data_IF_609755945947
#
_entry.id   IF_609755945947
#
_cell.length_a   1.000
_cell.length_b   1.000
_cell.length_c   1.000
_cell.angle_alpha   90.00
_cell.angle_beta   90.00
_cell.angle_gamma   90.00
#
_symmetry.space_group_name_H-M   'P 1'
#
loop_
_entity.id
_entity.type
_entity.pdbx_description
1 polymer ?
#
# COMPACT_ATOMS: atom_id res chain seq x y z
N UNK A 1 -5.10 -18.89 -15.37
CA UNK A 1 -4.11 -17.28 -15.39
C UNK A 1 -2.81 -17.60 -16.57
N UNK A 2 -3.44 -16.54 -16.64
CA UNK A 2 -2.25 -15.79 -18.22
C UNK A 2 -0.88 -15.35 -17.55
N UNK A 3 -0.04 -16.01 -17.77
CA UNK A 3 1.18 -16.15 -16.84
C UNK A 3 1.96 -15.00 -17.74
N UNK A 4 1.87 -14.60 -19.31
CA UNK A 4 2.61 -13.86 -20.02
C UNK A 4 2.24 -12.23 -19.91
N UNK A 5 0.92 -12.21 -19.01
CA UNK A 5 0.52 -10.52 -18.81
C UNK A 5 0.88 -10.23 -17.68
N UNK A 6 0.75 -11.40 -16.53
CA UNK A 6 0.99 -11.09 -15.19
C UNK A 6 2.76 -10.98 -14.84
N UNK A 7 3.74 -12.14 -14.98
CA UNK A 7 5.23 -12.05 -15.41
C UNK A 7 5.90 -11.16 -15.95
N UNK A 8 6.40 -10.25 -15.25
CA UNK A 8 7.54 -9.08 -16.65
C UNK A 8 8.84 -9.45 -16.59
N UNK A 9 9.29 -10.10 -15.23
CA UNK A 9 10.66 -10.69 -15.61
C UNK A 9 10.84 -11.00 -14.02
N UNK A 10 12.04 -12.20 -13.57
CA UNK A 10 12.52 -12.49 -12.94
C UNK A 10 13.78 -11.61 -11.66
N UNK A 11 13.35 -11.19 -10.91
CA UNK A 11 14.25 -10.05 -10.19
C UNK A 11 15.70 -10.84 -9.65
N UNK A 12 14.86 -12.25 -8.52
CA UNK A 12 16.05 -12.80 -8.07
C UNK A 12 15.61 -13.94 -7.38
N UNK A 13 16.16 -15.14 -7.12
CA UNK A 13 16.15 -16.19 -6.09
C UNK A 13 16.44 -16.01 -4.63
N UNK A 14 16.07 -15.89 -3.57
CA UNK A 14 16.20 -15.96 -2.36
C UNK A 14 15.84 -17.55 -1.64
N UNK A 15 16.60 -18.23 -1.30
CA UNK A 15 16.58 -19.48 -1.12
C UNK A 15 15.91 -20.38 -2.02
N UNK A 16 14.89 -21.24 -1.53
CA UNK A 16 13.47 -21.53 -2.07
C UNK A 16 13.11 -20.99 -3.18
N UNK A 17 12.76 -19.82 -2.58
CA UNK A 17 11.42 -18.17 -3.15
C UNK A 17 12.18 -18.09 -4.79
N UNK A 18 11.20 -18.01 -5.31
CA UNK A 18 11.58 -16.89 -6.60
C UNK A 18 10.53 -15.67 -6.66
N UNK A 19 11.66 -14.27 -6.85
CA UNK A 19 11.15 -13.30 -6.96
C UNK A 19 11.09 -12.98 -8.53
N UNK A 20 9.57 -12.00 -8.54
CA UNK A 20 9.29 -11.48 -9.82
C UNK A 20 8.46 -10.51 -9.78
N UNK A 21 9.19 -9.74 -10.78
CA UNK A 21 8.33 -8.61 -11.06
C UNK A 21 6.73 -9.19 -11.74
N UNK A 22 6.51 -8.29 -11.51
CA UNK A 22 4.74 -8.57 -12.08
C UNK A 22 4.07 -7.18 -12.45
N UNK A 23 3.17 -7.34 -13.41
CA UNK A 23 1.80 -6.25 -13.22
C UNK A 23 0.43 -6.12 -12.93
N UNK A 24 0.84 -5.60 -11.73
CA UNK A 24 -0.11 -5.61 -10.57
C UNK A 24 -1.74 -4.32 -11.11
N UNK A 25 -1.26 -3.42 -12.00
CA UNK A 25 -2.52 -3.47 -12.90
C UNK A 25 -3.65 -4.17 -12.93
N UNK A 26 -2.90 -5.08 -14.18
CA UNK A 26 -3.50 -6.76 -14.50
C UNK A 26 -3.87 -7.13 -13.68
N UNK A 27 -2.95 -7.71 -12.53
CA UNK A 27 -3.58 -8.67 -11.23
C UNK A 27 -5.17 -8.17 -10.61
N UNK A 28 -4.33 -6.60 -10.34
CA UNK A 28 -6.08 -5.88 -9.70
C UNK A 28 -7.22 -5.96 -10.71
N UNK A 29 -6.65 -5.93 -11.62
CA UNK A 29 -8.40 -5.65 -12.45
C UNK A 29 -8.89 -6.75 -12.60
N UNK A 30 -7.80 -8.31 -12.59
CA UNK A 30 -8.60 -9.51 -13.21
C UNK A 30 -8.66 -10.96 -12.20
N UNK A 31 -7.86 -10.25 -10.86
CA UNK A 31 -7.41 -11.59 -9.96
C UNK A 31 -7.71 -10.84 -8.68
N UNK A 32 -7.53 -9.91 -7.77
CA UNK A 32 -7.69 -9.43 -6.89
C UNK A 32 -7.00 -8.26 -6.43
N UNK A 33 -7.95 -6.89 -6.51
CA UNK A 33 -8.13 -5.46 -6.26
C UNK A 33 -6.48 -5.35 -4.76
N UNK A 34 -6.60 -6.14 -3.85
CA UNK A 34 -5.70 -6.44 -2.53
C UNK A 34 -4.64 -6.74 -3.08
N UNK A 35 -4.10 -6.68 -4.45
CA UNK A 35 -2.95 -7.20 -4.80
C UNK A 35 -2.10 -5.26 -4.99
N UNK A 36 -1.43 -5.09 -4.11
CA UNK A 36 -0.85 -3.68 -4.63
C UNK A 36 0.52 -3.34 -4.30
N UNK A 37 1.59 -3.89 -3.89
CA UNK A 37 2.82 -3.72 -3.48
C UNK A 37 3.51 -4.94 -3.86
N UNK A 38 3.51 -6.03 -2.97
CA UNK A 38 4.37 -7.28 -2.67
C UNK A 38 3.62 -8.54 -1.83
N UNK A 39 3.76 -9.15 -2.79
CA UNK A 39 2.46 -10.86 -1.93
C UNK A 39 3.20 -11.55 -2.47
N UNK A 40 2.57 -12.98 -1.70
CA UNK A 40 2.64 -14.30 -1.39
C UNK A 40 1.68 -15.36 -1.61
N UNK A 41 1.58 -16.29 -1.35
CA UNK A 41 0.72 -17.65 -1.61
C UNK A 41 0.15 -17.79 -0.26
N UNK A 42 0.73 -16.78 0.79
CA UNK A 42 -0.13 -17.29 2.33
C UNK A 42 -1.50 -16.69 2.18
N UNK A 43 -0.97 -15.07 1.75
CA UNK A 43 -2.19 -14.29 2.04
C UNK A 43 -2.60 -14.10 0.46
N UNK A 44 -2.51 -14.58 -0.59
CA UNK A 44 -2.89 -14.45 -1.89
C UNK A 44 -3.07 -15.92 -2.84
N UNK A 45 -3.94 -16.81 -2.69
CA UNK A 45 -3.48 -18.24 -3.03
C UNK A 45 -3.96 -18.19 -4.32
N UNK A 46 -3.87 -16.86 -4.96
CA UNK A 46 -3.50 -17.57 -6.77
C UNK A 46 -1.79 -17.35 -7.05
N UNK A 47 -1.43 -16.49 -5.89
CA UNK A 47 -0.09 -16.54 -6.05
C UNK A 47 0.30 -18.31 -6.26
N UNK A 48 1.38 -18.59 -6.96
CA UNK A 48 2.41 -19.81 -6.70
C UNK A 48 2.89 -20.09 -5.88
N UNK A 49 3.24 -21.26 -5.10
CA UNK A 49 4.17 -21.58 -4.17
C UNK A 49 5.01 -21.38 -4.26
N UNK A 50 6.11 -20.62 -3.28
CA UNK A 50 7.42 -20.63 -3.86
C UNK A 50 8.09 -19.44 -4.52
N UNK A 51 6.27 -18.32 -4.41
CA UNK A 51 6.97 -17.35 -5.53
C UNK A 51 6.27 -16.22 -4.50
N UNK A 52 7.63 -15.20 -4.81
CA UNK A 52 7.06 -13.90 -4.25
C UNK A 52 6.92 -12.99 -5.33
N UNK A 53 5.92 -11.87 -5.55
CA UNK A 53 5.21 -11.48 -6.10
C UNK A 53 6.11 -9.79 -5.74
N UNK A 54 6.46 -8.77 -6.79
CA UNK A 54 6.63 -7.49 -6.92
C UNK A 54 5.71 -6.65 -7.31
N UNK A 55 5.09 -5.44 -7.74
CA UNK A 55 4.48 -4.97 -8.40
C UNK A 55 5.67 -3.85 -8.91
N UNK A 56 5.48 -3.61 -10.23
CA UNK A 56 6.86 -3.16 -11.21
C UNK A 56 6.48 -1.23 -10.84
N UNK A 57 5.64 -1.13 -10.52
CA UNK A 57 5.27 0.60 -10.03
C UNK A 57 6.13 1.11 -8.42
N UNK A 58 6.15 -0.10 -7.85
CA UNK A 58 6.69 -0.18 -6.53
C UNK A 58 8.09 0.26 -6.51
N UNK A 59 8.82 1.20 -5.74
CA UNK A 59 9.94 1.99 -5.44
C UNK A 59 11.26 0.70 -5.17
N UNK A 60 12.30 0.51 -6.20
CA UNK A 60 12.81 -0.95 -6.17
C UNK A 60 13.90 -0.60 -5.27
N UNK A 61 14.46 0.63 -4.84
CA UNK A 61 14.86 0.82 -2.95
C UNK A 61 14.76 0.20 -1.93
N UNK A 62 13.10 -0.25 -2.32
CA UNK A 62 12.29 -1.02 -1.34
C UNK A 62 11.98 -2.74 -1.39
N UNK A 63 12.33 -3.02 -2.37
CA UNK A 63 12.32 -4.90 -3.00
C UNK A 63 12.88 -5.40 -2.27
N UNK A 64 14.05 -5.37 -1.47
CA UNK A 64 14.72 -5.80 -0.06
C UNK A 64 14.17 -5.60 0.86
N UNK A 65 13.63 -5.39 1.48
CA UNK A 65 12.71 -4.76 2.56
C UNK A 65 11.43 -6.12 2.55
N UNK A 66 10.77 -5.72 1.27
CA UNK A 66 9.47 -6.34 0.96
C UNK A 66 10.17 -7.84 1.25
N UNK A 67 11.33 -8.19 0.35
CA UNK A 67 11.86 -9.64 0.25
C UNK A 67 12.11 -10.31 2.18
N UNK A 68 12.96 -9.38 2.21
CA UNK A 68 12.90 -9.50 4.17
C UNK A 68 12.03 -9.96 4.87
N UNK A 69 10.86 -9.27 4.48
CA UNK A 69 10.13 -8.92 5.24
C UNK A 69 9.06 -10.58 4.45
N UNK A 70 8.46 -10.76 3.39
CA UNK A 70 8.64 -12.05 2.98
C UNK A 70 8.96 -13.61 3.89
N UNK A 71 10.42 -13.40 3.53
CA UNK A 71 11.04 -14.74 3.63
C UNK A 71 11.48 -14.89 5.11
N UNK A 72 11.07 -13.68 6.03
CA UNK A 72 10.70 -13.97 7.27
C UNK A 72 9.44 -14.59 7.75
N UNK A 73 8.34 -13.75 6.93
CA UNK A 73 6.76 -14.42 7.35
C UNK A 73 6.91 -15.90 6.93
N UNK A 74 7.63 -16.19 5.98
CA UNK A 74 7.37 -17.57 5.05
C UNK A 74 7.86 -18.61 6.26
N UNK A 75 9.23 -18.12 6.53
CA UNK A 75 9.88 -19.24 7.32
C UNK A 75 9.31 -19.48 8.94
N UNK A 76 8.52 -18.09 9.79
CA UNK A 76 8.01 -18.40 10.91
C UNK A 76 6.94 -19.38 10.37
N UNK A 77 5.76 -19.38 9.67
CA UNK A 77 4.74 -19.95 8.81
C UNK A 77 5.47 -21.29 8.98
N UNK A 78 6.17 -22.02 8.36
CA UNK A 78 7.24 -23.04 7.81
C UNK A 78 7.43 -24.09 9.23
N UNK A 79 7.61 -23.02 10.39
CA UNK A 79 7.95 -23.22 11.95
C UNK A 79 7.00 -23.44 12.46
N UNK A 80 6.06 -23.72 11.83
CA UNK A 80 4.63 -23.97 12.70
C UNK A 80 3.85 -22.77 13.49
N UNK A 81 4.50 -21.51 13.56
CA UNK A 81 3.61 -20.00 13.91
C UNK A 81 2.36 -20.02 12.88
N UNK A 82 1.73 -19.35 14.27
CA UNK A 82 -0.24 -18.72 13.24
C UNK A 82 0.46 -17.97 12.53
N UNK A 83 -0.54 -17.44 11.50
CA UNK A 83 -0.17 -15.92 10.82
C UNK A 83 -0.25 -15.12 11.06
N UNK A 84 -0.85 -14.77 12.43
CA UNK A 84 -0.82 -13.29 13.30
C UNK A 84 0.85 -12.93 14.18
N UNK A 85 1.42 -14.18 14.26
CA UNK A 85 3.17 -14.21 14.62
C UNK A 85 4.26 -14.48 13.42
N UNK A 86 3.67 -14.48 12.69
CA UNK A 86 4.55 -14.67 11.16
C UNK A 86 4.49 -13.30 10.57
N UNK A 87 3.21 -12.76 10.50
CA UNK A 87 3.11 -11.23 10.13
C UNK A 87 4.32 -9.74 11.12
N UNK A 88 3.93 -10.30 12.44
CA UNK A 88 5.29 -10.08 13.25
C UNK A 88 6.09 -10.12 13.02
N UNK A 89 7.05 -11.63 12.96
CA UNK A 89 8.37 -11.71 12.26
C UNK A 89 8.58 -11.15 10.95
N UNK A 90 7.57 -11.13 9.66
CA UNK A 90 7.99 -9.88 8.70
C UNK A 90 8.50 -8.74 9.12
N UNK A 91 7.30 -8.02 9.74
CA UNK A 91 7.07 -6.80 10.11
C UNK A 91 8.79 -6.44 10.93
N UNK A 92 9.00 -7.71 11.68
CA UNK A 92 10.36 -7.16 12.75
C UNK A 92 11.54 -7.21 11.65
N UNK A 93 11.64 -8.32 11.11
CA UNK A 93 12.94 -8.18 10.32
C UNK A 93 13.01 -7.06 9.02
N UNK A 94 11.78 -6.79 8.23
CA UNK A 94 11.85 -5.46 7.67
C UNK A 94 12.41 -4.18 8.72
N UNK A 95 11.65 -4.27 9.46
CA UNK A 95 11.79 -2.95 10.67
C UNK A 95 13.32 -2.90 10.67
N UNK A 96 14.26 -4.10 11.08
CA UNK A 96 15.34 -4.05 11.62
C UNK A 96 16.09 -3.50 10.48
N UNK A 97 16.23 -4.56 9.28
CA UNK A 97 16.59 -3.74 7.84
C UNK A 97 16.67 -2.30 7.81
N UNK A 98 16.00 -1.76 7.80
CA UNK A 98 15.51 -0.78 7.38
C UNK A 98 16.29 0.85 8.43
N UNK A 99 15.97 0.31 9.53
CA UNK A 99 16.38 0.77 10.94
C UNK A 99 18.10 0.83 10.53
N UNK A 100 18.82 -0.34 10.05
CA UNK A 100 20.42 -0.45 10.00
C UNK A 100 20.53 0.67 8.74
N UNK A 101 19.87 0.55 7.86
CA UNK A 101 20.19 1.47 6.64
C UNK A 101 19.69 2.60 6.81
N UNK A 102 18.63 3.07 7.59
CA UNK A 102 18.57 4.45 8.32
C UNK A 102 19.66 5.05 9.03
N UNK A 103 20.08 4.22 10.05
CA UNK A 103 21.39 4.36 11.48
C UNK A 103 21.91 4.89 10.50
N UNK A 104 22.75 3.97 9.40
CA UNK A 104 23.72 4.30 8.34
C UNK A 104 23.76 5.95 7.78
N UNK A 105 22.73 6.32 7.15
CA UNK A 105 22.01 7.49 6.49
C UNK A 105 22.40 8.42 7.50
N UNK A 106 21.61 8.33 8.68
CA UNK A 106 21.46 9.64 9.60
C UNK A 106 22.24 9.37 10.65
N UNK A 107 23.33 8.58 10.94
CA UNK A 107 24.30 8.64 12.03
C UNK A 107 24.63 10.04 12.33
N UNK A 108 24.84 10.59 13.62
CA UNK A 108 25.08 11.94 13.80
C UNK A 108 23.75 12.93 13.75
N UNK A 109 22.20 12.26 13.21
CA UNK A 109 21.40 13.09 13.43
C UNK A 109 20.25 13.18 14.28
N UNK A 110 19.63 14.37 15.02
CA UNK A 110 18.80 14.62 15.70
C UNK A 110 17.34 13.76 15.29
N UNK A 111 16.67 14.35 16.23
CA UNK A 111 15.17 13.09 15.83
C UNK A 111 14.29 14.06 15.17
N UNK A 112 14.12 14.08 13.96
CA UNK A 112 13.20 14.81 12.72
C UNK A 112 11.46 15.46 13.83
N UNK A 113 11.32 17.11 13.64
CA UNK A 113 10.08 16.69 14.57
C UNK A 113 8.86 16.71 13.58
N UNK A 114 7.69 16.48 13.89
CA UNK A 114 6.64 16.28 12.79
C UNK A 114 6.40 16.98 11.37
N UNK A 115 6.66 18.24 11.96
CA UNK A 115 6.61 19.16 10.41
C UNK A 115 7.59 18.45 9.78
N UNK A 116 8.67 18.63 10.00
CA UNK A 116 9.81 17.87 9.17
C UNK A 116 9.96 16.27 8.60
N UNK A 117 9.22 15.61 9.34
CA UNK A 117 8.37 14.29 8.74
C UNK A 117 7.47 14.41 7.53
N UNK A 118 6.56 15.20 8.03
CA UNK A 118 5.24 15.39 7.15
C UNK A 118 6.04 16.37 5.74
N UNK A 119 6.69 17.13 5.75
CA UNK A 119 7.38 17.75 4.50
C UNK A 119 8.23 16.73 3.67
N UNK A 120 8.54 15.97 4.32
CA UNK A 120 9.28 14.94 3.77
C UNK A 120 8.16 13.87 3.10
N UNK A 121 7.19 13.68 3.83
CA UNK A 121 6.56 12.68 3.19
C UNK A 121 5.39 13.55 1.79
N UNK A 122 4.84 14.56 2.18
CA UNK A 122 4.09 14.94 1.10
C UNK A 122 5.06 15.66 0.04
N UNK A 123 4.76 15.28 -0.94
CA UNK A 123 5.10 15.75 -2.56
C UNK A 123 4.47 16.47 -3.02
N UNK A 124 3.09 16.15 -3.44
CA UNK A 124 1.94 17.02 -4.36
C UNK A 124 0.83 17.29 -3.62
N UNK A 125 -0.40 18.44 -3.88
CA UNK A 125 -1.12 18.73 -3.28
C UNK A 125 -2.42 18.45 -4.77
N UNK A 126 -2.88 17.07 -4.49
CA UNK A 126 -4.44 17.54 -5.80
C UNK A 126 -5.29 18.44 -5.15
N UNK A 127 -5.79 18.62 -6.26
CA UNK A 127 -6.74 19.76 -6.54
C UNK A 127 -8.35 18.57 -6.15
N UNK A 128 -8.70 18.90 -4.96
CA UNK A 128 -10.00 18.12 -5.02
C UNK A 128 -11.26 19.18 -4.77
N UNK A 129 -12.75 19.09 -5.39
CA UNK A 129 -13.93 19.43 -5.67
C UNK A 129 -14.16 19.26 -4.44
N UNK A 130 -14.26 20.59 -3.49
CA UNK A 130 -14.74 20.35 -2.42
C UNK A 130 -13.89 20.66 -1.37
N UNK A 131 -13.43 22.00 -0.47
CA UNK A 131 -12.14 22.93 0.04
C UNK A 131 -12.07 21.99 1.38
N UNK A 132 -12.82 21.03 2.15
CA UNK A 132 -13.21 20.48 3.08
C UNK A 132 -11.51 19.43 3.57
N UNK A 133 -11.25 18.68 2.52
CA UNK A 133 -10.30 17.57 2.66
C UNK A 133 -8.90 17.73 1.97
N UNK A 134 -8.04 17.34 2.15
CA UNK A 134 -6.38 17.98 1.56
C UNK A 134 -6.64 16.34 0.97
N UNK A 135 -6.13 15.92 -0.09
CA UNK A 135 -5.42 14.93 -1.13
C UNK A 135 -4.11 15.08 -1.46
N UNK A 136 -3.22 14.53 -0.44
CA UNK A 136 -1.43 14.36 -1.15
C UNK A 136 -1.42 12.81 -2.18
N UNK A 137 -0.80 13.80 -3.00
CA UNK A 137 0.28 12.08 -3.07
C UNK A 137 1.45 12.36 -2.19
N UNK A 138 1.98 11.25 -1.78
CA UNK A 138 2.88 11.38 -0.56
C UNK A 138 4.17 10.00 -1.13
N UNK A 139 5.43 9.87 -0.52
CA UNK A 139 6.41 9.27 -0.52
C UNK A 139 6.09 8.20 0.29
N UNK A 140 5.60 7.07 -0.16
CA UNK A 140 5.40 5.64 0.64
C UNK A 140 6.41 5.02 1.36
N UNK A 141 7.20 5.55 0.50
CA UNK A 141 8.64 4.86 1.30
C UNK A 141 9.02 5.88 2.43
N UNK A 142 9.17 7.45 2.39
CA UNK A 142 9.60 7.62 3.41
C UNK A 142 8.65 7.68 4.66
N UNK A 143 6.64 7.12 4.56
CA UNK A 143 5.82 7.04 5.54
C UNK A 143 6.04 5.80 6.44
N UNK A 144 7.09 4.43 5.34
CA UNK A 144 7.39 3.25 5.55
C UNK A 144 8.36 3.71 6.24
N UNK A 145 9.81 4.56 6.19
CA UNK A 145 10.61 4.74 7.04
C UNK A 145 10.38 4.98 8.15
N UNK A 146 9.75 5.86 8.38
CA UNK A 146 9.45 7.06 9.46
C UNK A 146 8.07 6.62 10.09
N UNK A 147 7.00 6.35 9.70
CA UNK A 147 5.88 6.24 10.69
C UNK A 147 5.15 5.22 10.48
N UNK A 148 4.86 4.21 9.51
CA UNK A 148 4.57 2.52 9.29
C UNK A 148 4.50 1.83 7.85
N UNK A 149 4.98 0.43 8.58
CA UNK A 149 5.16 -0.37 7.67
C UNK A 149 4.07 -0.68 6.68
N UNK A 150 2.76 -0.79 7.62
CA UNK A 150 1.42 -1.07 7.02
C UNK A 150 0.46 -0.42 5.39
N UNK A 151 1.62 0.56 5.75
CA UNK A 151 1.20 1.87 4.54
C UNK A 151 1.84 1.38 3.29
N UNK A 152 0.72 0.78 2.10
CA UNK A 152 1.24 0.49 0.96
C UNK A 152 0.51 1.56 -0.41
N UNK A 153 -0.95 1.68 -0.61
CA UNK A 153 -1.70 2.61 -1.85
C UNK A 153 -2.07 3.95 -1.32
N UNK A 154 -2.82 3.75 0.03
CA UNK A 154 -3.46 4.56 0.34
C UNK A 154 -4.06 4.63 1.76
N UNK A 155 -4.44 5.73 2.26
CA UNK A 155 -4.46 5.91 3.99
C UNK A 155 -5.49 7.31 4.26
N UNK A 156 -6.38 7.32 5.35
CA UNK A 156 -6.71 8.56 5.94
C UNK A 156 -6.81 8.63 7.10
N UNK A 157 -7.25 9.43 7.42
CA UNK A 157 -6.98 10.51 9.16
C UNK A 157 -7.37 9.91 10.26
N UNK A 158 -8.66 8.72 9.83
CA UNK A 158 -9.48 7.89 10.88
C UNK A 158 -9.08 5.98 10.49
N UNK A 159 -8.54 6.29 9.97
CA UNK A 159 -7.15 5.18 10.07
C UNK A 159 -6.46 4.46 10.31
N UNK A 160 -5.69 5.74 10.04
CA UNK A 160 -3.70 5.41 10.70
C UNK A 160 -4.10 7.28 11.39
N UNK A 161 -3.66 7.11 12.64
CA UNK A 161 -3.13 8.09 13.45
C UNK A 161 -2.24 9.28 13.20
N UNK A 162 -1.29 8.84 12.40
CA UNK A 162 -0.03 8.93 12.24
C UNK A 162 -0.62 10.68 10.77
N UNK A 163 -1.39 10.25 10.40
CA UNK A 163 -2.03 11.16 9.04
C UNK A 163 -2.74 12.00 9.08
N UNK A 164 -2.56 13.94 9.41
CA UNK A 164 -3.23 14.85 9.87
C UNK A 164 -4.44 14.72 9.56
N UNK A 165 -5.53 15.45 10.23
CA UNK A 165 -7.24 15.30 10.23
C UNK A 165 -7.16 16.08 9.09
N UNK A 166 -8.41 16.00 8.23
CA UNK A 166 -8.92 16.08 6.90
C UNK A 166 -7.83 16.14 6.04
N UNK A 167 -7.05 14.82 5.96
CA UNK A 167 -5.93 14.20 4.85
C UNK A 167 -6.38 12.94 4.20
N UNK A 168 -6.37 12.82 3.08
CA UNK A 168 -5.85 11.61 1.90
C UNK A 168 -4.97 11.35 1.93
N UNK A 169 -3.96 10.32 1.64
CA UNK A 169 -2.52 10.09 1.67
C UNK A 169 -2.66 9.32 0.48
N UNK A 170 -1.83 9.27 -1.18
CA UNK A 170 -2.24 8.09 -1.62
C UNK A 170 -0.30 8.23 -2.10
N UNK A 171 -0.03 6.81 -2.36
CA UNK A 171 1.53 6.39 -2.91
C UNK A 171 1.54 7.00 -4.28
N UNK A 172 2.56 8.07 -4.59
CA UNK A 172 2.83 8.64 -5.59
C UNK A 172 4.04 7.98 -7.03
N UNK A 173 4.07 6.55 -6.45
CA UNK A 173 4.77 5.53 -7.95
C UNK A 173 3.33 5.38 -8.19
N UNK A 174 2.04 5.07 -7.72
CA UNK A 174 1.38 4.62 -8.69
C UNK A 174 0.82 5.09 -10.09
N UNK A 175 0.56 4.80 -11.01
CA UNK A 175 -0.22 4.79 -12.25
C UNK A 175 -1.09 6.24 -11.75
N UNK A 176 -1.61 7.17 -12.65
CA UNK A 176 -2.28 7.70 -12.68
C UNK A 176 -4.05 7.33 -11.88
N UNK A 177 -3.95 6.37 -13.19
CA UNK A 177 -5.19 5.69 -13.33
C UNK A 177 -5.39 4.79 -12.09
N UNK A 178 -4.67 4.83 -11.51
CA UNK A 178 -4.56 3.48 -10.04
C UNK A 178 -5.11 4.81 -9.31
N UNK A 179 -4.04 5.82 -9.07
CA UNK A 179 -4.61 7.16 -8.14
C UNK A 179 -6.40 7.14 -7.73
N UNK A 180 -6.56 7.07 -8.69
CA UNK A 180 -8.00 7.87 -9.05
C UNK A 180 -8.55 6.42 -8.71
N UNK A 181 -8.56 4.93 -8.21
CA UNK A 181 -9.60 4.16 -8.25
C UNK A 181 -9.20 4.33 -6.37
N UNK A 182 -7.81 4.21 -6.15
CA UNK A 182 -7.31 4.26 -4.73
C UNK A 182 -8.15 5.44 -3.82
N UNK A 183 -8.43 6.73 -4.60
CA UNK A 183 -8.67 8.36 -4.00
C UNK A 183 -9.98 7.99 -3.72
N UNK A 184 -10.88 7.57 -5.07
CA UNK A 184 -12.15 6.87 -4.72
C UNK A 184 -12.30 6.12 -3.65
N UNK A 185 -11.68 4.92 -3.22
CA UNK A 185 -11.68 3.84 -1.93
C UNK A 185 -11.93 4.85 -0.83
N UNK A 186 -10.54 5.51 -0.32
CA UNK A 186 -10.20 5.89 0.52
C UNK A 186 -11.55 7.10 0.88
N UNK A 187 -11.60 8.21 -0.09
CA UNK A 187 -12.65 8.55 0.17
C UNK A 187 -14.24 8.03 0.82
N UNK A 188 -14.65 7.02 -0.41
CA UNK A 188 -15.82 6.47 0.42
C UNK A 188 -15.67 5.73 1.95
N UNK A 189 -14.63 4.87 1.80
CA UNK A 189 -14.05 4.32 3.40
C UNK A 189 -14.25 5.62 4.10
N UNK A 190 -13.34 6.42 4.32
CA UNK A 190 -13.07 7.93 5.19
C UNK A 190 -14.70 8.45 5.56
N UNK A 191 -15.62 8.04 4.53
CA UNK A 191 -17.16 8.95 4.55
C UNK A 191 -17.80 7.64 5.65
N UNK A 192 -18.11 6.58 5.13
CA UNK A 192 -18.53 5.59 6.02
C UNK A 192 -17.92 5.63 7.20
N UNK A 193 -16.57 6.05 7.54
CA UNK A 193 -16.00 5.80 9.14
C UNK A 193 -16.49 6.80 9.55
N UNK A 194 -16.94 8.08 8.60
CA UNK A 194 -17.53 9.30 9.39
C UNK A 194 -18.86 8.57 9.72
N UNK A 195 -19.63 8.40 9.39
CA UNK A 195 -21.18 7.88 9.76
C UNK A 195 -21.27 6.86 10.46
N UNK A 196 -19.97 6.71 11.44
CA UNK A 196 -20.02 5.64 12.53
C UNK A 196 -19.58 4.24 12.11
N UNK A 197 -19.77 3.89 10.78
CA UNK A 197 -19.34 2.24 10.05
C UNK A 197 -17.96 2.23 10.76
N UNK A 198 -17.25 0.60 11.43
CA UNK A 198 -16.16 0.74 11.98
C UNK A 198 -15.31 -0.43 10.34
N UNK A 199 -13.65 0.27 10.59
CA UNK A 199 -13.06 -0.22 9.22
C UNK A 199 -13.26 -1.23 8.80
N UNK A 200 -13.71 -2.40 9.52
CA UNK A 200 -13.94 -3.65 8.26
C UNK A 200 -15.00 -3.50 7.23
N UNK A 201 -16.29 -2.63 7.71
CA UNK A 201 -17.41 -2.71 7.23
C UNK A 201 -17.61 -1.53 5.95
N UNK A 202 -16.39 -0.47 6.49
CA UNK A 202 -16.35 0.97 5.78
C UNK A 202 -15.20 0.35 4.33
N UNK A 203 -14.44 -0.98 5.06
CA UNK A 203 -13.22 -0.54 4.08
C UNK A 203 -14.16 -1.80 2.67
N UNK A 204 -14.11 -2.91 3.37
CA UNK A 204 -15.78 -3.71 1.85
C UNK A 204 -16.59 -2.58 1.35
N UNK A 205 -16.62 -1.69 1.87
CA UNK A 205 -17.89 -0.70 1.19
C UNK A 205 -17.23 -0.46 0.29
N UNK A 206 -15.84 0.43 0.77
CA UNK A 206 -15.04 1.10 -0.30
C UNK A 206 -14.46 -0.40 -1.36
N UNK A 207 -13.89 -1.41 -1.08
CA UNK A 207 -13.43 -2.26 -1.74
C UNK A 207 -14.85 -2.56 -2.92
N UNK A 208 -16.26 -2.45 -2.63
CA UNK A 208 -17.58 -2.99 -4.12
C UNK A 208 -17.61 -1.39 -4.68
N UNK A 209 -17.27 -0.33 -4.23
CA UNK A 209 -17.32 0.44 -4.81
C UNK A 209 -16.09 0.81 -5.94
N UNK A 210 -15.06 0.59 -5.22
CA UNK A 210 -13.91 0.66 -6.13
C UNK A 210 -14.03 -0.41 -7.56
N UNK A 211 -14.31 -1.82 -7.13
CA UNK A 211 -14.21 -2.76 -7.97
C UNK A 211 -15.28 -2.12 -9.39
N UNK A 212 -16.39 -2.05 -8.65
CA UNK A 212 -17.54 -1.56 -9.56
C UNK A 212 -16.97 -0.90 -10.83
N UNK A 213 -15.99 0.49 -10.48
CA UNK A 213 -15.79 1.20 -11.18
C UNK A 213 -14.39 1.05 -11.71
N UNK A 214 -13.30 -0.25 -11.31
CA UNK A 214 -12.13 -0.93 -12.20
C UNK A 214 -12.79 -1.40 -13.26
N UNK A 215 -14.32 -1.85 -13.34
CA UNK A 215 -15.00 -3.07 -14.13
C UNK A 215 -15.85 -1.95 -15.34
N UNK A 216 -16.17 -0.52 -14.82
CA UNK A 216 -16.96 0.24 -15.26
C UNK A 216 -16.58 1.76 -15.20
N UNK A 217 -15.17 2.41 -15.68
CA UNK A 217 -14.40 3.27 -15.69
C UNK A 217 -14.93 4.56 -15.88
N UNK A 218 -16.23 4.64 -16.79
CA UNK A 218 -17.19 5.75 -17.41
C UNK A 218 -17.82 6.65 -16.04
N UNK A 219 -17.44 7.60 -15.63
CA UNK A 219 -18.14 8.41 -14.60
C UNK A 219 -17.11 8.15 -13.25
N UNK A 220 -16.03 7.88 -13.17
CA UNK A 220 -15.33 7.69 -12.27
C UNK A 220 -15.28 8.96 -11.60
N UNK A 221 -14.75 10.13 -12.67
CA UNK A 221 -14.66 11.31 -11.81
C UNK A 221 -15.88 12.10 -11.48
N UNK A 222 -16.65 11.72 -11.99
CA UNK A 222 -18.01 12.75 -10.97
C UNK A 222 -18.31 11.90 -9.74
N UNK A 223 -17.61 10.72 -9.83
CA UNK A 223 -18.39 9.75 -8.72
C UNK A 223 -17.07 9.94 -7.58
N UNK A 224 -15.85 10.47 -7.77
CA UNK A 224 -14.77 11.04 -7.20
C UNK A 224 -15.52 12.71 -6.61
N UNK A 225 -15.95 13.26 -7.49
CA UNK A 225 -16.07 14.63 -7.07
C UNK A 225 -17.26 14.28 -6.31
N UNK A 226 -18.41 13.86 -6.78
CA UNK A 226 -19.41 13.80 -5.20
C UNK A 226 -19.25 13.01 -4.33
N UNK A 227 -17.91 11.95 -4.08
CA UNK A 227 -17.60 11.45 -2.80
C UNK A 227 -16.67 12.55 -1.95
N UNK A 228 -15.54 13.47 -2.47
CA UNK A 228 -15.09 14.75 -2.30
C UNK A 228 -16.27 15.83 -2.05
N UNK A 229 -17.02 16.27 -1.64
CA UNK A 229 -18.35 16.63 -1.52
C UNK A 229 -18.95 16.43 -0.44
N UNK A 230 -18.80 15.00 0.33
CA UNK A 230 -19.86 14.08 1.42
C UNK A 230 -18.50 14.43 2.28
N UNK A 231 -17.02 14.70 2.41
CA UNK A 231 -16.30 14.76 3.50
C UNK A 231 -16.53 15.86 4.91
#
# INVERSE_FOLDING_TARGET
>A
MNKKKIYLGKIKTVGKYTVWKVDGEYIRKNMNENFVIYDDSNHLSFIPRREFWIEKDSNPKEWNFFITNLVAKNWALESGLNPKKAERAGASAEKRERAKMFHIKNAGKTVLSKEKILKKIHKKLLKTPGKKISVWLVDGRAVRNLLSLDYEAGGHDRVYNFIPKKEIWIEQTLPKKEQEFILLHELHERFLMAEGKNYPRAHMGATIVEDYFRNHPKGLKPKIAKEAERQ
#
